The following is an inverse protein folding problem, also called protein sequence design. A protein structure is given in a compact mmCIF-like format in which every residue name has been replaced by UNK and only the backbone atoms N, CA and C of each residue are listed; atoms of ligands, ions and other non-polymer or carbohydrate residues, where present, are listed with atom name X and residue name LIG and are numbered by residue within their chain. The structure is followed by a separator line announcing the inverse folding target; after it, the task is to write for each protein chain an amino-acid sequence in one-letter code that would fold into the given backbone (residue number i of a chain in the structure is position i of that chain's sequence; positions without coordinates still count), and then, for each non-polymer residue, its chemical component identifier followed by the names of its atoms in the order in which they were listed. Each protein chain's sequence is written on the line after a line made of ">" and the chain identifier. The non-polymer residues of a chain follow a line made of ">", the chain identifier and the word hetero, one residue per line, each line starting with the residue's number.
data_IF_049592282897
#
_entry.id   IF_049592282897
#
_cell.length_a   1.000
_cell.length_b   1.000
_cell.length_c   1.000
_cell.angle_alpha   90.00
_cell.angle_beta   90.00
_cell.angle_gamma   90.00
#
_symmetry.space_group_name_H-M   'P 1'
#
loop_
_entity.id
_entity.type
_entity.pdbx_description
1 polymer ?
#
# COMPACT_ATOMS: atom_id res chain seq x y z
N UNK A 1 16.65 2.64 -2.66
CA UNK A 1 16.85 1.08 -2.42
C UNK A 1 16.00 0.75 -3.30
N UNK A 2 15.88 -0.14 -4.47
CA UNK A 2 15.73 -0.84 -5.75
C UNK A 2 14.95 -2.10 -5.16
N UNK A 3 13.49 -2.33 -5.35
CA UNK A 3 13.45 -3.19 -4.40
C UNK A 3 12.96 -4.27 -5.49
N UNK A 4 12.77 -3.99 -7.22
CA UNK A 4 12.35 -4.54 -8.43
C UNK A 4 13.28 -5.83 -8.59
N UNK A 5 14.58 -6.36 -7.63
CA UNK A 5 15.48 -7.48 -8.56
C UNK A 5 15.09 -9.22 -8.38
N UNK A 6 13.86 -8.95 -7.41
CA UNK A 6 13.69 -10.57 -6.90
C UNK A 6 12.49 -11.05 -7.28
N UNK A 7 11.62 -10.11 -8.21
CA UNK A 7 10.12 -10.69 -8.35
C UNK A 7 9.89 -11.12 -10.15
N UNK A 8 9.52 -12.74 -9.88
CA UNK A 8 9.33 -13.02 -11.18
C UNK A 8 7.82 -12.25 -11.91
N UNK A 9 8.16 -12.64 -13.38
CA UNK A 9 7.22 -12.12 -14.51
C UNK A 9 5.48 -12.49 -13.94
N UNK A 10 5.06 -13.37 -13.10
CA UNK A 10 4.16 -13.38 -12.57
C UNK A 10 3.84 -13.06 -10.94
N UNK A 11 5.11 -12.79 -10.53
CA UNK A 11 4.74 -12.07 -9.21
C UNK A 11 4.40 -10.72 -9.45
N UNK A 12 5.00 -10.15 -10.27
CA UNK A 12 4.48 -8.50 -10.80
C UNK A 12 3.48 -8.47 -11.09
N UNK A 13 2.59 -9.13 -11.98
CA UNK A 13 1.69 -9.09 -12.11
C UNK A 13 0.06 -9.56 -11.51
N UNK A 14 0.63 -10.57 -10.79
CA UNK A 14 0.10 -10.68 -9.91
C UNK A 14 -0.23 -9.60 -8.35
N UNK A 15 0.81 -9.39 -8.04
CA UNK A 15 1.08 -7.57 -7.33
C UNK A 15 0.36 -6.91 -7.71
N UNK A 16 0.53 -6.39 -9.11
CA UNK A 16 -0.01 -5.07 -9.76
C UNK A 16 -1.59 -5.15 -9.69
N UNK A 17 -2.27 -6.01 -9.79
CA UNK A 17 -3.38 -6.53 -9.73
C UNK A 17 -4.28 -6.18 -8.39
N UNK A 18 -3.69 -6.96 -7.71
CA UNK A 18 -3.51 -6.75 -6.05
C UNK A 18 -3.74 -5.39 -5.35
N UNK A 19 -2.93 -4.55 -5.65
CA UNK A 19 -2.62 -2.97 -5.26
C UNK A 19 -4.07 -2.41 -5.85
N UNK A 20 -4.34 -2.55 -6.88
CA UNK A 20 -5.50 -1.85 -7.69
C UNK A 20 -7.19 -2.59 -6.63
N UNK A 21 -6.93 -3.99 -6.60
CA UNK A 21 -7.83 -4.65 -6.08
C UNK A 21 -7.58 -6.01 -5.19
N UNK A 22 -7.46 -5.53 -3.61
CA UNK A 22 -6.86 -6.66 -2.84
C UNK A 22 -8.03 -7.76 -2.56
N UNK A 23 -9.13 -7.59 -3.12
CA UNK A 23 -10.02 -8.75 -2.84
C UNK A 23 -10.45 -9.24 -4.12
N UNK A 24 -9.69 -9.52 -5.60
CA UNK A 24 -9.71 -9.99 -6.75
C UNK A 24 -9.61 -11.19 -6.91
N UNK A 25 -10.69 -12.08 -7.09
CA UNK A 25 -10.42 -13.29 -6.77
C UNK A 25 -9.79 -14.04 -8.19
N UNK A 26 -9.11 -14.85 -7.47
CA UNK A 26 -8.02 -15.88 -7.98
C UNK A 26 -8.33 -16.24 -9.07
N UNK A 27 -9.66 -16.65 -9.60
CA UNK A 27 -9.91 -17.05 -10.86
C UNK A 27 -9.75 -15.61 -12.22
N UNK A 28 -9.74 -14.41 -11.57
CA UNK A 28 -10.29 -13.48 -12.09
C UNK A 28 -8.94 -12.61 -12.44
N UNK A 29 -7.65 -12.90 -11.18
CA UNK A 29 -6.32 -12.69 -12.12
C UNK A 29 -5.50 -13.86 -12.78
N UNK A 30 -6.00 -15.13 -12.79
CA UNK A 30 -5.44 -16.42 -13.27
C UNK A 30 -6.10 -15.82 -15.00
N UNK A 31 -7.25 -15.34 -15.13
CA UNK A 31 -7.99 -15.04 -16.58
C UNK A 31 -7.24 -13.69 -17.40
N UNK A 32 -6.97 -12.41 -16.14
CA UNK A 32 -6.61 -11.39 -16.55
C UNK A 32 -5.12 -11.45 -17.07
N UNK A 33 -4.14 -12.26 -16.21
CA UNK A 33 -2.67 -12.62 -16.95
C UNK A 33 -2.03 -14.07 -17.39
N UNK A 34 -3.48 -14.33 -17.42
CA UNK A 34 -3.39 -15.90 -18.62
C UNK A 34 -2.55 -17.13 -18.10
N UNK A 35 -2.36 -17.03 -16.75
CA UNK A 35 -1.93 -18.50 -16.19
C UNK A 35 -3.06 -19.26 -15.13
N UNK A 36 -2.49 -20.57 -14.90
CA UNK A 36 -3.16 -21.40 -14.05
C UNK A 36 -3.56 -20.74 -12.43
N UNK A 37 -4.60 -21.23 -11.93
CA UNK A 37 -4.77 -20.67 -10.56
C UNK A 37 -4.03 -21.63 -9.73
N UNK A 38 -3.97 -22.52 -9.79
CA UNK A 38 -2.02 -23.15 -8.74
C UNK A 38 -1.04 -22.22 -9.28
N UNK A 39 -0.81 -21.30 -10.07
CA UNK A 39 0.27 -20.40 -9.95
C UNK A 39 0.44 -19.37 -9.72
N UNK A 40 -1.00 -18.42 -9.33
CA UNK A 40 -1.40 -17.49 -8.88
C UNK A 40 -0.96 -17.58 -7.61
N UNK A 41 -1.96 -18.63 -6.70
CA UNK A 41 -1.72 -18.87 -5.43
C UNK A 41 -0.20 -19.22 -5.23
N UNK A 42 0.54 -19.62 -5.85
CA UNK A 42 1.71 -19.86 -5.64
C UNK A 42 2.71 -18.64 -5.37
N UNK A 43 2.10 -17.90 -6.51
CA UNK A 43 2.76 -16.37 -6.57
C UNK A 43 2.46 -15.14 -5.29
N UNK A 44 1.27 -15.47 -5.06
CA UNK A 44 0.25 -14.85 -3.87
C UNK A 44 1.10 -15.21 -2.27
N UNK A 45 1.60 -16.67 -1.94
CA UNK A 45 1.86 -17.44 -1.35
C UNK A 45 3.90 -16.73 -1.20
N UNK A 46 4.33 -16.70 -2.52
CA UNK A 46 5.90 -16.10 -2.21
C UNK A 46 5.92 -14.76 -2.42
N UNK A 47 4.99 -13.82 -2.92
CA UNK A 47 4.85 -12.86 -2.04
C UNK A 47 4.41 -12.18 -0.83
N UNK A 48 3.80 -13.01 -0.19
CA UNK A 48 3.90 -13.43 1.24
C UNK A 48 4.89 -13.63 1.68
N UNK A 49 5.56 -14.69 1.48
CA UNK A 49 6.81 -15.01 2.55
C UNK A 49 8.31 -14.14 1.68
N UNK A 50 8.02 -13.69 0.80
CA UNK A 50 9.10 -12.90 0.63
C UNK A 50 9.05 -11.21 1.22
N UNK A 51 7.94 -10.78 1.45
CA UNK A 51 7.77 -9.43 2.54
C UNK A 51 6.90 -8.63 1.38
N UNK A 52 6.75 -8.98 0.12
CA UNK A 52 5.97 -7.99 -0.67
C UNK A 52 4.98 -7.73 -0.37
N UNK A 53 3.68 -8.73 0.33
CA UNK A 53 2.66 -8.50 0.93
C UNK A 53 2.92 -8.70 2.24
N UNK A 54 2.62 -7.88 3.09
CA UNK A 54 2.86 -8.08 4.59
C UNK A 54 1.47 -8.92 5.49
N UNK A 55 0.32 -8.57 4.78
CA UNK A 55 -0.70 -9.15 5.30
C UNK A 55 -2.07 -9.05 4.24
N UNK A 56 -3.46 -9.95 4.25
CA UNK A 56 -4.12 -9.51 3.70
C UNK A 56 -5.25 -8.65 5.17
N UNK A 57 -5.92 -7.69 5.10
CA UNK A 57 -6.06 -7.25 6.34
C UNK A 57 -7.83 -6.57 5.75
N UNK A 58 -8.68 -6.23 7.13
CA UNK A 58 -9.88 -5.36 6.91
C UNK A 58 -9.94 -4.14 7.94
N UNK A 59 -9.89 -2.95 7.12
CA UNK A 59 -10.02 -1.77 7.92
C UNK A 59 -11.23 -1.79 8.15
N UNK A 60 -11.92 -1.65 9.19
CA UNK A 60 -13.30 -1.48 9.57
C UNK A 60 -13.31 0.08 9.04
N UNK A 61 -13.88 0.39 8.49
CA UNK A 61 -14.93 2.16 8.19
C UNK A 61 -15.31 2.71 10.18
N UNK A 62 -15.21 3.81 10.20
CA UNK A 62 -15.49 4.48 11.26
C UNK A 62 -16.71 4.09 11.86
N UNK A 63 -17.24 3.04 11.99
CA UNK A 63 -18.25 2.88 12.96
C UNK A 63 -17.66 2.68 14.42
N UNK A 64 -16.99 3.16 14.79
CA UNK A 64 -15.89 3.98 15.99
C UNK A 64 -15.39 4.60 16.57
N UNK A 65 -15.84 5.66 16.25
CA UNK A 65 -15.62 7.05 17.13
C UNK A 65 -14.28 7.45 17.58
N UNK A 66 -13.26 6.59 17.25
CA UNK A 66 -11.54 7.43 17.58
C UNK A 66 -11.05 8.26 16.71
N UNK A 67 -11.52 9.54 16.96
CA UNK A 67 -10.30 11.08 16.75
C UNK A 67 -9.08 10.59 17.08
N UNK A 68 -8.41 10.75 16.18
CA UNK A 68 -6.80 10.91 16.07
C UNK A 68 -6.61 12.52 16.47
N UNK A 69 -6.03 12.88 17.77
CA UNK A 69 -5.85 13.82 18.25
C UNK A 69 -4.21 13.85 18.31
N UNK A 70 -3.45 14.60 17.57
CA UNK A 70 -2.18 15.40 18.23
C UNK A 70 -1.34 16.13 18.94
N UNK A 71 -1.03 16.40 20.06
CA UNK A 71 -1.04 17.04 20.71
C UNK A 71 0.64 16.77 21.09
N UNK A 72 1.09 18.62 20.47
CA UNK A 72 2.74 19.02 20.67
C UNK A 72 3.03 19.23 22.28
N UNK A 73 4.24 18.68 22.95
CA UNK A 73 4.22 19.24 24.47
C UNK A 73 5.53 19.33 24.20
N UNK A 74 5.81 20.44 25.49
CA UNK A 74 7.36 20.74 26.24
C UNK A 74 7.78 19.30 26.95
N UNK A 75 6.94 18.61 27.68
CA UNK A 75 7.10 18.18 28.75
C UNK A 75 6.77 16.64 28.14
N UNK A 76 7.59 15.87 28.69
CA UNK A 76 7.48 14.34 28.17
C UNK A 76 6.04 13.65 28.74
N UNK A 77 5.12 13.26 27.88
CA UNK A 77 4.00 12.72 28.65
C UNK A 77 3.76 11.30 28.83
N UNK A 78 3.33 10.86 29.65
CA UNK A 78 3.20 9.65 30.62
C UNK A 78 1.96 8.85 30.18
N UNK A 79 1.64 7.48 29.87
CA UNK A 79 0.45 6.50 29.94
C UNK A 79 -0.16 7.17 28.69
N UNK A 80 0.29 7.72 27.33
CA UNK A 80 -0.14 7.95 25.84
C UNK A 80 1.21 7.32 24.91
N UNK A 81 0.82 7.05 24.05
CA UNK A 81 1.90 7.03 22.78
C UNK A 81 2.31 8.08 22.30
N UNK A 82 3.53 8.66 22.38
CA UNK A 82 4.38 9.94 21.92
C UNK A 82 5.97 9.43 21.10
N UNK A 83 6.13 10.63 20.83
CA UNK A 83 7.67 10.57 19.75
C UNK A 83 7.91 11.88 20.24
N UNK A 84 9.56 12.02 20.52
CA UNK A 84 10.25 12.80 20.84
C UNK A 84 10.76 13.37 19.08
N UNK A 85 10.38 15.46 19.49
CA UNK A 85 10.56 15.82 18.26
C UNK A 85 12.65 16.54 18.04
N UNK A 86 12.52 16.73 16.96
CA UNK A 86 14.18 16.85 16.51
C UNK A 86 14.32 18.83 17.65
N UNK A 87 13.23 19.26 18.28
CA UNK A 87 13.20 20.51 19.14
C UNK A 87 13.44 20.14 20.66
N UNK A 88 13.42 18.69 20.97
CA UNK A 88 13.29 18.11 22.11
C UNK A 88 11.93 18.11 22.66
N UNK A 89 10.79 18.64 21.87
CA UNK A 89 9.43 18.56 21.99
C UNK A 89 8.92 17.06 22.06
N UNK A 90 7.95 16.73 22.18
CA UNK A 90 7.26 15.53 22.29
C UNK A 90 5.46 15.60 21.60
N UNK A 91 6.07 14.95 20.67
CA UNK A 91 4.38 14.82 19.91
C UNK A 91 3.55 13.60 20.42
N UNK A 92 2.27 13.84 21.63
CA UNK A 92 1.44 12.52 21.71
C UNK A 92 0.35 12.52 20.92
N UNK A 93 -0.04 11.14 20.61
CA UNK A 93 -0.91 10.39 20.06
C UNK A 93 -2.08 10.03 20.76
N UNK A 94 -3.42 10.69 20.77
CA UNK A 94 -4.62 10.35 21.17
C UNK A 94 -5.77 10.19 20.27
N UNK A 95 -6.10 9.35 20.89
CA UNK A 95 -7.73 8.60 20.34
C UNK A 95 -8.92 8.94 21.14
N UNK A 96 -9.63 9.38 20.65
CA UNK A 96 -10.87 10.24 21.62
C UNK A 96 -11.93 10.24 21.19
N UNK A 97 -12.76 9.49 21.32
CA UNK A 97 -14.34 9.13 21.09
C UNK A 97 -15.60 10.25 21.40
N UNK A 98 -14.69 10.96 22.38
CA UNK A 98 -15.81 12.17 22.88
C UNK A 98 -14.73 13.49 22.51
N UNK A 99 -15.43 14.90 22.80
CA UNK A 99 -15.11 15.90 23.56
C UNK A 99 -14.55 16.05 24.90
N UNK A 100 -15.29 15.13 25.72
CA UNK A 100 -15.25 15.30 27.22
C UNK A 100 -13.88 14.34 27.37
N UNK A 101 -13.92 13.33 26.51
CA UNK A 101 -13.05 12.11 27.04
C UNK A 101 -10.95 13.06 26.24
N UNK A 102 -11.46 13.87 25.50
CA UNK A 102 -10.48 15.25 24.85
C UNK A 102 -10.04 15.80 26.04
N UNK A 103 -10.85 16.75 26.65
CA UNK A 103 -10.75 17.34 27.39
C UNK A 103 -9.98 16.26 28.90
N UNK A 104 -10.21 15.38 29.18
CA UNK A 104 -9.25 14.63 30.51
C UNK A 104 -8.42 14.12 29.91
N UNK A 105 -8.28 13.90 28.90
CA UNK A 105 -6.50 13.56 27.98
C UNK A 105 -6.03 15.14 28.45
N UNK A 106 -6.47 16.02 27.65
CA UNK A 106 -5.53 17.17 27.55
C UNK A 106 -5.02 17.64 29.11
N UNK A 107 -5.97 17.62 29.94
CA UNK A 107 -5.91 18.29 31.37
C UNK A 107 -4.75 17.32 31.93
N UNK A 108 -4.54 15.73 31.52
CA UNK A 108 -3.28 15.00 32.40
C UNK A 108 -1.97 15.37 31.59
N UNK A 109 -2.07 16.41 30.40
CA UNK A 109 -1.12 16.34 29.78
C UNK A 109 -0.39 17.62 29.87
N UNK A 110 0.88 17.65 30.97
CA UNK A 110 1.55 19.02 31.16
C UNK A 110 2.40 19.58 29.65
N UNK A 111 2.15 20.98 29.87
CA UNK A 111 3.14 21.74 28.89
C UNK A 111 2.57 21.95 26.89
N UNK A 112 1.54 21.46 27.01
CA UNK A 112 0.87 21.72 25.70
C UNK A 112 0.88 22.73 25.41
N UNK A 113 1.36 22.85 23.79
CA UNK A 113 1.85 23.71 23.17
C UNK A 113 0.78 24.06 22.09
N UNK A 114 0.29 22.78 21.43
CA UNK A 114 -0.77 23.04 20.25
C UNK A 114 -1.20 21.42 20.21
N UNK A 115 -2.82 21.87 19.85
CA UNK A 115 -3.72 20.31 19.69
C UNK A 115 -4.13 20.48 17.91
N UNK A 116 -3.56 19.63 17.63
CA UNK A 116 -4.01 19.14 15.95
C UNK A 116 -5.06 17.64 16.04
N UNK A 117 -6.79 18.13 15.59
CA UNK A 117 -7.36 17.06 15.37
C UNK A 117 -7.47 16.30 14.01
N UNK A 118 -7.05 15.56 13.71
CA UNK A 118 -7.39 14.77 12.56
C UNK A 118 -9.26 14.41 12.17
N UNK A 119 -9.40 15.35 10.73
CA UNK A 119 -11.00 15.06 10.32
C UNK A 119 -10.75 13.66 9.40
N UNK A 120 -9.49 13.69 8.63
CA UNK A 120 -10.06 12.42 7.77
C UNK A 120 -8.48 11.62 7.77
N UNK A 121 -8.47 10.33 8.24
CA UNK A 121 -7.12 9.58 7.47
C UNK A 121 -6.78 9.20 6.42
N UNK A 122 -5.84 9.85 5.33
CA UNK A 122 -5.62 8.96 3.94
C UNK A 122 -4.42 8.20 4.54
N UNK A 123 -4.84 6.73 4.08
CA UNK A 123 -3.37 5.73 4.84
C UNK A 123 -2.85 5.94 3.21
N UNK A 124 -1.44 6.28 3.60
CA UNK A 124 -0.78 6.19 2.71
C UNK A 124 -0.39 4.71 2.35
N UNK A 125 -0.99 4.29 1.48
CA UNK A 125 -0.23 3.23 0.54
C UNK A 125 1.11 3.99 0.22
N UNK A 126 2.47 3.73 0.47
CA UNK A 126 3.72 3.65 -0.57
C UNK A 126 3.31 3.13 -1.56
N UNK A 127 2.94 3.70 -2.63
CA UNK A 127 2.90 3.32 -3.84
C UNK A 127 4.60 2.82 -4.47
N UNK A 128 4.74 1.81 -3.92
CA UNK A 128 6.34 1.20 -4.62
C UNK A 128 6.11 1.08 -5.60
N UNK A 129 6.85 2.16 -6.50
CA UNK A 129 6.79 1.91 -8.44
C UNK A 129 7.27 0.58 -8.49
N UNK A 130 5.88 0.28 -8.90
CA UNK A 130 5.74 -1.41 -9.23
C UNK A 130 6.68 -1.36 -10.36
N UNK A 131 7.47 -1.75 -10.65
CA UNK A 131 8.21 -2.14 -12.26
C UNK A 131 7.70 -2.90 -12.84
N UNK A 132 6.50 -2.37 -13.81
CA UNK A 132 6.10 -2.92 -15.44
C UNK A 132 7.11 -3.69 -15.92
N UNK A 133 7.06 -5.01 -16.45
CA UNK A 133 8.31 -5.72 -16.90
C UNK A 133 7.56 -5.86 -18.55
N UNK A 134 8.16 -5.98 -19.59
CA UNK A 134 7.55 -5.75 -20.86
C UNK A 134 7.27 -7.74 -21.31
N UNK A 135 6.30 -8.11 -21.34
CA UNK A 135 5.86 -9.22 -21.48
C UNK A 135 6.00 -10.15 -22.47
N UNK A 136 7.07 -9.23 -23.35
CA UNK A 136 8.24 -9.39 -24.30
C UNK A 136 9.48 -10.49 -24.17
N UNK A 137 9.92 -8.88 -23.86
CA UNK A 137 11.92 -9.08 -23.64
C UNK A 137 11.78 -9.22 -22.04
N UNK A 138 11.07 -9.51 -21.24
CA UNK A 138 11.32 -8.70 -19.53
C UNK A 138 12.13 -8.24 -18.66
N UNK A 139 12.46 -6.78 -20.02
CA UNK A 139 12.71 -5.74 -19.36
C UNK A 139 12.04 -4.63 -18.72
N UNK A 140 12.63 -3.58 -17.11
CA UNK A 140 11.35 -2.96 -16.94
C UNK A 140 11.32 -1.89 -18.18
N UNK A 141 10.24 -1.36 -18.20
CA UNK A 141 9.28 -0.44 -19.15
C UNK A 141 9.49 1.13 -18.17
N UNK A 142 10.70 1.66 -18.78
CA UNK A 142 11.36 3.04 -18.19
C UNK A 142 10.12 4.06 -19.32
N UNK A 143 8.94 4.12 -18.68
CA UNK A 143 7.70 5.28 -18.94
C UNK A 143 6.40 4.30 -19.13
N UNK A 144 5.67 4.55 -20.20
CA UNK A 144 4.54 4.75 -20.57
C UNK A 144 4.48 3.05 -21.56
N UNK A 145 3.48 1.70 -20.48
CA UNK A 145 3.54 0.92 -20.85
C UNK A 145 2.36 0.74 -22.31
N UNK A 146 3.02 0.04 -23.69
CA UNK A 146 2.22 -0.24 -24.82
C UNK A 146 1.43 -0.84 -24.31
N UNK A 147 -0.28 -0.83 -24.75
CA UNK A 147 -0.91 -1.88 -24.48
C UNK A 147 -1.27 -3.37 -25.37
N UNK A 148 -1.31 -4.12 -25.14
CA UNK A 148 -1.85 -5.12 -26.32
C UNK A 148 -2.61 -5.43 -25.90
N UNK A 149 -4.26 -5.87 -25.86
CA UNK A 149 -5.10 -6.42 -25.94
C UNK A 149 -5.16 -7.82 -26.64
N UNK A 150 -5.06 -9.26 -25.82
CA UNK A 150 -4.90 -10.42 -26.86
C UNK A 150 -6.00 -11.31 -25.94
N UNK A 151 -7.24 -11.36 -26.60
CA UNK A 151 -8.36 -12.17 -26.21
C UNK A 151 -9.01 -12.18 -25.37
N UNK A 152 -8.64 -12.25 -23.85
CA UNK A 152 -9.19 -11.81 -22.39
C UNK A 152 -7.60 -11.41 -21.82
N UNK A 153 -6.67 -11.52 -22.45
CA UNK A 153 -5.37 -11.13 -21.56
C UNK A 153 -4.51 -9.77 -22.10
N UNK A 154 -4.63 -8.62 -20.79
CA UNK A 154 -3.45 -7.37 -21.40
C UNK A 154 -2.13 -7.74 -21.04
N UNK A 155 -1.77 -7.10 -22.25
CA UNK A 155 -0.55 -7.76 -21.91
C UNK A 155 0.27 -6.17 -22.50
N UNK A 156 1.70 -6.13 -21.61
CA UNK A 156 2.61 -4.72 -21.96
C UNK A 156 3.76 -4.93 -22.24
N UNK A 157 3.95 -3.54 -23.55
CA UNK A 157 5.23 -3.84 -23.91
C UNK A 157 5.64 -2.77 -23.98
N UNK A 158 7.57 -2.68 -23.64
CA UNK A 158 8.51 -1.47 -23.69
C UNK A 158 8.25 -0.90 -24.88
N UNK A 159 7.99 -1.17 -26.20
CA UNK A 159 8.66 -0.26 -27.45
C UNK A 159 7.45 -0.98 -28.48
N UNK A 160 7.52 -0.77 -29.68
CA UNK A 160 6.47 -1.09 -30.45
C UNK A 160 6.98 -2.74 -31.48
N UNK A 161 8.34 -2.90 -31.26
CA UNK A 161 8.70 -4.42 -31.60
C UNK A 161 7.90 -4.97 -30.64
N UNK A 162 8.42 -5.06 -29.56
CA UNK A 162 8.14 -5.99 -28.77
C UNK A 162 6.17 -5.67 -28.78
N UNK A 163 5.64 -5.10 -29.00
CA UNK A 163 3.82 -4.46 -28.91
C UNK A 163 3.62 -5.57 -30.28
N UNK A 164 4.64 -5.31 -31.82
CA UNK A 164 3.81 -6.03 -32.98
C UNK A 164 4.08 -7.52 -32.44
N UNK A 165 5.23 -8.40 -31.85
CA UNK A 165 5.38 -9.33 -31.78
C UNK A 165 4.74 -9.95 -30.89
N UNK A 166 3.99 -9.42 -29.55
CA UNK A 166 3.18 -10.00 -28.55
C UNK A 166 1.31 -9.87 -29.73
N UNK A 167 1.46 -9.77 -30.38
CA UNK A 167 0.12 -9.25 -31.36
C UNK A 167 -0.06 -10.39 -32.26
N UNK A 168 1.25 -11.06 -32.71
CA UNK A 168 1.52 -11.99 -33.63
C UNK A 168 1.28 -13.41 -33.56
N UNK A 169 1.21 -13.79 -31.97
CA UNK A 169 1.26 -14.95 -31.43
C UNK A 169 0.07 -14.82 -30.51
#
# INVERSE_FOLDING_TARGET
>A
MQIAHNLTKTENRVLSLLVNDARMPVSKISREIGVSRASVNRAIYSLLKKGYIKRFTVELGESAQDTKVFVKTTKKPEGVEHYELLDGSYLAVLRVTSLQQLKNELDAIQGVCEVMIAKTHFPSVKQTVFVVLCDKCGKPIQGDALIVKRGRKTLYACCETCKEELQKK
#
